data_IF_331119812282
#
_entry.id   IF_331119812282
#
_cell.length_a   1.000
_cell.length_b   1.000
_cell.length_c   1.000
_cell.angle_alpha   90.00
_cell.angle_beta   90.00
_cell.angle_gamma   90.00
#
_symmetry.space_group_name_H-M   'P 1'
#
loop_
_entity.id
_entity.type
_entity.pdbx_description
1 polymer ?
#
# COMPACT_ATOMS: atom_id res chain seq x y z
N UNK A 1 -15.47 1.01 -13.45
CA UNK A 1 -14.22 1.53 -13.61
C UNK A 1 -13.12 0.83 -13.49
N UNK A 2 -13.01 -0.23 -13.14
CA UNK A 2 -11.94 -1.66 -13.31
C UNK A 2 -11.44 -2.06 -14.25
N UNK A 3 -11.95 -1.50 -15.71
CA UNK A 3 -11.59 -1.87 -17.19
C UNK A 3 -10.68 -0.93 -17.48
N UNK A 4 -10.19 0.11 -16.63
CA UNK A 4 -9.15 0.88 -17.36
C UNK A 4 -8.12 0.85 -16.69
N UNK A 5 -7.52 -0.42 -15.70
CA UNK A 5 -5.90 -0.29 -15.65
C UNK A 5 -4.99 -1.45 -16.32
N UNK A 6 -6.12 -2.34 -16.90
CA UNK A 6 -5.29 -3.09 -18.43
C UNK A 6 -4.94 -2.03 -19.44
N UNK A 7 -5.24 -0.83 -19.24
CA UNK A 7 -4.46 -0.22 -20.43
C UNK A 7 -3.18 0.67 -19.69
N UNK A 8 -2.88 0.41 -18.59
CA UNK A 8 -1.63 1.34 -18.14
C UNK A 8 -0.78 0.13 -18.53
N UNK A 9 -0.91 -1.62 -18.14
CA UNK A 9 0.59 -2.33 -18.85
C UNK A 9 0.44 -2.25 -19.95
N UNK A 10 -0.54 -1.49 -21.37
CA UNK A 10 -0.23 -1.47 -22.73
C UNK A 10 0.23 -0.04 -22.96
N UNK A 11 0.64 0.65 -22.17
CA UNK A 11 1.41 1.92 -22.51
C UNK A 11 2.64 1.74 -21.76
N UNK A 12 3.16 0.73 -21.01
CA UNK A 12 4.41 0.50 -21.10
C UNK A 12 5.06 -0.49 -22.06
N UNK A 13 4.23 -1.06 -22.27
CA UNK A 13 5.03 -1.56 -24.49
C UNK A 13 5.10 -0.81 -25.14
N UNK A 14 4.04 0.43 -25.28
CA UNK A 14 3.96 1.00 -26.58
C UNK A 14 5.14 2.10 -26.20
N UNK A 15 6.21 2.18 -25.18
CA UNK A 15 7.34 3.27 -25.36
C UNK A 15 8.59 2.54 -25.98
N UNK A 16 8.60 0.49 -26.16
CA UNK A 16 9.81 0.23 -26.89
C UNK A 16 10.00 0.10 -28.08
N UNK A 17 8.36 0.31 -29.07
CA UNK A 17 8.01 -0.20 -30.19
C UNK A 17 8.43 0.44 -31.49
N UNK A 18 8.77 1.80 -30.97
CA UNK A 18 9.06 2.38 -32.82
C UNK A 18 10.38 2.59 -32.95
N UNK A 19 10.97 1.37 -34.25
CA UNK A 19 11.82 1.82 -35.51
C UNK A 19 12.04 0.32 -35.84
N UNK A 20 11.31 -0.38 -37.02
CA UNK A 20 11.87 -1.12 -37.55
C UNK A 20 12.93 -0.10 -39.12
N UNK A 21 13.66 -0.90 -39.78
CA UNK A 21 13.85 -1.79 -40.66
C UNK A 21 14.91 -3.02 -40.24
N UNK A 22 15.66 -4.08 -40.38
CA UNK A 22 14.70 -5.17 -42.01
C UNK A 22 15.92 -6.25 -42.32
N UNK A 23 16.20 -7.25 -42.36
CA UNK A 23 17.43 -7.98 -43.15
C UNK A 23 18.36 -8.20 -43.44
N UNK A 24 19.24 -9.44 -42.63
CA UNK A 24 19.88 -10.32 -42.74
C UNK A 24 20.38 -11.19 -42.56
N UNK A 25 20.68 -12.88 -42.67
CA UNK A 25 21.13 -13.63 -41.84
C UNK A 25 22.87 -13.82 -42.04
N UNK A 26 23.29 -12.91 -40.80
CA UNK A 26 25.35 -13.79 -40.70
C UNK A 26 25.17 -14.37 -39.99
N UNK A 27 26.15 -15.07 -40.97
CA UNK A 27 26.98 -16.69 -39.86
C UNK A 27 27.30 -16.44 -38.62
N UNK A 28 27.38 -16.77 -37.21
CA UNK A 28 27.98 -16.49 -36.36
C UNK A 28 29.49 -16.66 -36.22
N UNK A 29 30.65 -15.59 -36.79
CA UNK A 29 31.65 -15.45 -37.15
C UNK A 29 32.48 -15.32 -35.67
N UNK A 30 33.16 -15.46 -35.11
CA UNK A 30 34.16 -15.28 -33.88
C UNK A 30 35.28 -15.02 -34.43
N UNK A 31 36.43 -14.05 -33.99
CA UNK A 31 38.01 -14.62 -33.86
C UNK A 31 38.32 -14.86 -32.50
N UNK A 32 38.76 -15.65 -32.11
CA UNK A 32 39.01 -16.50 -30.79
C UNK A 32 40.76 -16.73 -30.52
N UNK A 33 41.03 -15.58 -29.55
CA UNK A 33 42.42 -15.53 -29.45
C UNK A 33 42.41 -16.60 -27.91
N UNK A 34 42.54 -17.42 -27.92
CA UNK A 34 42.40 -18.51 -26.92
C UNK A 34 42.85 -19.74 -26.37
N UNK A 35 42.77 -20.52 -25.94
CA UNK A 35 43.16 -22.20 -25.86
C UNK A 35 41.66 -22.37 -24.72
N UNK A 36 41.52 -23.74 -25.59
CA UNK A 36 39.78 -24.41 -25.17
C UNK A 36 39.05 -23.06 -24.19
N UNK A 37 38.33 -22.54 -25.46
CA UNK A 37 37.57 -21.21 -25.09
C UNK A 37 38.04 -20.36 -23.92
N UNK A 38 39.20 -20.32 -23.65
CA UNK A 38 39.73 -19.47 -22.90
C UNK A 38 40.57 -18.03 -23.00
N UNK A 39 40.16 -16.79 -22.95
CA UNK A 39 40.85 -15.90 -23.64
C UNK A 39 40.12 -14.43 -24.06
N UNK A 40 40.57 -14.31 -25.13
CA UNK A 40 39.42 -12.94 -25.73
C UNK A 40 38.68 -13.39 -26.73
N UNK A 41 38.08 -13.07 -27.33
CA UNK A 41 36.68 -13.32 -28.57
C UNK A 41 36.04 -12.39 -29.00
N UNK A 42 36.37 -11.74 -30.37
CA UNK A 42 35.87 -10.69 -30.88
C UNK A 42 34.61 -11.76 -31.72
N UNK A 43 33.37 -11.56 -31.85
CA UNK A 43 32.20 -11.82 -32.43
C UNK A 43 31.50 -13.18 -31.33
N UNK A 44 30.70 -13.52 -32.68
CA UNK A 44 29.48 -14.45 -31.73
C UNK A 44 30.12 -15.72 -31.40
N UNK A 45 31.13 -15.75 -30.73
CA UNK A 45 31.70 -17.30 -29.87
C UNK A 45 30.26 -17.78 -28.93
N UNK A 46 29.74 -19.02 -29.40
CA UNK A 46 28.73 -19.51 -28.66
C UNK A 46 28.98 -19.74 -27.14
N UNK A 47 30.45 -20.24 -27.06
CA UNK A 47 30.95 -20.74 -25.11
C UNK A 47 31.88 -19.78 -24.95
N UNK A 48 32.00 -19.01 -24.28
CA UNK A 48 34.05 -18.19 -24.13
C UNK A 48 33.88 -17.56 -22.12
N UNK A 49 35.13 -18.20 -21.95
CA UNK A 49 35.61 -17.71 -20.73
C UNK A 49 36.36 -16.58 -21.33
N UNK A 50 36.63 -15.61 -20.30
CA UNK A 50 37.36 -14.50 -20.27
C UNK A 50 36.72 -12.90 -20.96
N UNK A 51 37.46 -12.66 -21.82
CA UNK A 51 36.69 -10.78 -22.38
C UNK A 51 36.42 -11.08 -23.60
N UNK A 52 35.20 -11.08 -24.10
CA UNK A 52 34.70 -10.84 -24.92
C UNK A 52 33.95 -9.99 -25.61
N UNK A 53 34.17 -8.81 -27.18
CA UNK A 53 33.83 -7.85 -27.55
C UNK A 53 33.33 -8.27 -28.94
N UNK A 54 31.77 -7.32 -28.51
CA UNK A 54 30.91 -7.40 -29.71
C UNK A 54 30.46 -6.65 -30.46
N UNK A 55 29.93 -6.19 -31.78
CA UNK A 55 29.33 -5.44 -32.27
C UNK A 55 27.69 -5.73 -31.77
N UNK A 56 27.59 -6.82 -32.17
CA UNK A 56 26.22 -7.01 -31.59
C UNK A 56 25.95 -8.72 -31.56
N UNK A 57 25.84 -8.87 -30.76
CA UNK A 57 25.55 -10.44 -30.02
C UNK A 57 24.58 -11.08 -31.28
N UNK A 58 24.64 -12.24 -31.19
CA UNK A 58 23.63 -13.66 -31.65
C UNK A 58 24.29 -14.85 -31.42
N UNK A 59 23.18 -15.37 -31.32
CA UNK A 59 23.60 -17.19 -30.98
C UNK A 59 24.82 -17.58 -29.99
N UNK A 60 24.62 -16.38 -28.44
CA UNK A 60 25.34 -17.14 -28.05
C UNK A 60 24.85 -17.68 -26.92
N UNK A 61 25.29 -18.72 -26.47
CA UNK A 61 25.17 -19.45 -24.93
C UNK A 61 25.64 -19.42 -23.42
N UNK A 62 26.97 -19.10 -23.87
CA UNK A 62 27.27 -18.63 -22.08
C UNK A 62 28.88 -18.01 -22.30
N UNK A 63 28.72 -17.15 -21.35
CA UNK A 63 29.52 -16.45 -21.42
C UNK A 63 30.12 -16.11 -19.61
N UNK A 64 31.52 -16.50 -19.36
CA UNK A 64 32.11 -16.23 -17.94
C UNK A 64 33.00 -15.53 -17.97
N UNK A 65 32.49 -14.15 -17.55
CA UNK A 65 33.71 -13.02 -17.63
C UNK A 65 33.17 -11.45 -18.07
N UNK A 66 33.90 -10.98 -19.36
CA UNK A 66 33.37 -9.94 -19.81
C UNK A 66 32.86 -9.78 -20.72
N UNK A 67 31.83 -9.01 -20.81
CA UNK A 67 31.10 -9.08 -22.48
C UNK A 67 30.69 -7.61 -22.47
N UNK A 68 31.19 -7.34 -23.64
CA UNK A 68 31.00 -5.76 -24.18
C UNK A 68 30.49 -6.30 -25.01
N UNK A 69 29.28 -5.66 -25.55
CA UNK A 69 28.42 -5.09 -26.50
C UNK A 69 27.84 -3.97 -27.49
N UNK A 70 28.20 -3.74 -28.43
CA UNK A 70 28.06 -2.19 -28.73
C UNK A 70 26.92 -2.09 -29.37
N UNK A 71 25.86 -2.70 -29.62
CA UNK A 71 24.98 -2.58 -30.41
C UNK A 71 23.78 -4.00 -30.22
N UNK A 72 22.29 -3.76 -30.24
CA UNK A 72 21.22 -4.48 -29.66
C UNK A 72 21.08 -5.72 -30.46
N UNK A 73 21.64 -7.01 -30.14
CA UNK A 73 21.35 -8.38 -30.64
C UNK A 73 20.30 -8.29 -31.44
N UNK A 74 19.74 -9.46 -32.57
CA UNK A 74 19.02 -9.78 -33.65
C UNK A 74 17.73 -10.26 -32.86
N UNK A 75 16.47 -9.99 -32.67
CA UNK A 75 15.15 -10.74 -32.38
C UNK A 75 15.14 -12.44 -31.85
N UNK A 76 14.99 -12.45 -30.72
CA UNK A 76 15.20 -14.30 -30.05
C UNK A 76 16.08 -15.18 -30.49
N UNK A 77 17.33 -14.30 -30.76
CA UNK A 77 18.74 -15.10 -31.28
C UNK A 77 19.41 -15.74 -29.49
N UNK A 78 19.12 -14.99 -28.09
CA UNK A 78 19.94 -15.44 -27.33
C UNK A 78 18.76 -15.32 -25.90
N UNK A 79 18.09 -16.10 -26.23
CA UNK A 79 17.32 -16.32 -25.26
C UNK A 79 17.82 -16.94 -24.06
N UNK A 80 18.25 -18.30 -24.73
CA UNK A 80 19.14 -19.27 -24.03
C UNK A 80 21.24 -18.47 -23.02
N UNK A 81 21.37 -17.36 -23.43
CA UNK A 81 22.51 -16.75 -23.25
C UNK A 81 22.56 -16.61 -21.87
N UNK A 82 23.28 -17.45 -21.06
CA UNK A 82 23.80 -17.15 -19.97
C UNK A 82 25.25 -15.65 -19.65
N UNK A 83 24.85 -15.31 -18.82
CA UNK A 83 25.81 -14.85 -18.72
C UNK A 83 26.27 -14.40 -17.48
N UNK A 84 27.72 -14.90 -17.20
CA UNK A 84 28.12 -14.57 -15.79
C UNK A 84 29.30 -14.26 -15.44
N UNK A 85 29.29 -13.04 -15.13
CA UNK A 85 30.05 -12.08 -15.02
C UNK A 85 29.83 -10.44 -14.98
N UNK A 86 30.63 -9.42 -15.96
CA UNK A 86 30.09 -8.33 -16.49
C UNK A 86 29.53 -8.29 -17.56
N UNK A 87 28.39 -7.68 -17.79
CA UNK A 87 28.02 -7.03 -19.23
C UNK A 87 27.91 -5.98 -19.20
N UNK A 88 28.73 -5.51 -20.29
CA UNK A 88 28.64 -3.77 -20.66
C UNK A 88 27.88 -3.57 -22.36
N UNK A 89 27.26 -2.98 -22.54
CA UNK A 89 26.49 -2.71 -23.41
C UNK A 89 26.31 -0.76 -24.03
N UNK A 90 26.12 -0.44 -24.54
CA UNK A 90 26.73 0.77 -25.44
C UNK A 90 24.97 0.90 -25.27
N UNK A 91 24.04 0.18 -26.21
CA UNK A 91 22.59 0.32 -26.35
C UNK A 91 22.33 -0.62 -25.16
N UNK A 92 21.99 -1.98 -25.15
CA UNK A 92 21.78 -2.44 -24.21
C UNK A 92 22.07 -4.19 -24.27
N UNK A 93 22.91 -4.76 -23.05
CA UNK A 93 23.15 -5.97 -22.89
C UNK A 93 21.86 -6.66 -22.89
N UNK A 94 22.24 -7.86 -23.53
CA UNK A 94 20.69 -8.42 -23.60
C UNK A 94 21.40 -10.05 -23.54
N UNK A 95 20.89 -10.78 -22.89
CA UNK A 95 20.57 -12.25 -21.98
C UNK A 95 19.62 -12.73 -21.61
N UNK A 96 19.57 -14.15 -22.29
CA UNK A 96 19.02 -14.62 -21.42
C UNK A 96 18.53 -14.86 -20.00
N UNK A 97 19.78 -14.58 -19.17
CA UNK A 97 19.87 -14.81 -17.58
C UNK A 97 21.50 -13.97 -17.42
N UNK A 98 21.35 -13.04 -16.44
CA UNK A 98 22.61 -12.01 -15.72
C UNK A 98 22.63 -12.78 -14.63
N UNK A 99 23.55 -13.12 -14.11
CA UNK A 99 24.72 -13.51 -13.19
C UNK A 99 25.87 -12.76 -12.58
N UNK A 100 26.15 -11.78 -12.56
CA UNK A 100 26.42 -10.83 -11.53
C UNK A 100 26.06 -9.11 -12.30
N UNK A 101 27.29 -8.58 -12.83
CA UNK A 101 26.41 -7.11 -12.85
C UNK A 101 26.60 -6.90 -14.62
N UNK A 102 25.50 -6.29 -14.52
CA UNK A 102 24.99 -5.78 -16.26
C UNK A 102 25.06 -4.08 -16.12
N UNK A 103 25.39 -3.37 -17.18
CA UNK A 103 25.20 -2.26 -17.52
C UNK A 103 25.02 -1.35 -18.65
N UNK A 104 24.03 -0.74 -19.48
CA UNK A 104 23.89 -0.59 -20.56
C UNK A 104 23.14 1.16 -20.33
N UNK A 105 24.06 1.84 -21.43
CA UNK A 105 23.50 3.20 -21.55
C UNK A 105 22.15 2.95 -22.25
N UNK A 106 21.75 2.93 -22.85
CA UNK A 106 20.23 2.72 -23.37
C UNK A 106 19.28 1.49 -22.69
N UNK A 107 19.69 0.70 -21.93
CA UNK A 107 19.58 -0.52 -20.91
C UNK A 107 19.60 -1.19 -20.22
N UNK A 108 19.37 -2.43 -19.82
CA UNK A 108 19.68 -3.73 -19.50
C UNK A 108 18.31 -4.64 -19.99
N UNK A 109 18.41 -5.57 -20.31
CA UNK A 109 17.85 -6.60 -21.45
C UNK A 109 17.66 -8.08 -20.87
N UNK A 110 16.55 -8.02 -19.82
CA UNK A 110 17.62 -10.13 -19.24
C UNK A 110 15.43 -10.90 -20.12
N UNK A 111 15.65 -11.90 -20.68
CA UNK A 111 14.60 -12.80 -21.63
C UNK A 111 14.29 -13.99 -20.61
N UNK A 112 15.03 -13.78 -19.18
CA UNK A 112 14.79 -14.69 -17.70
C UNK A 112 14.98 -14.39 -16.63
N UNK A 113 16.22 -13.63 -16.15
CA UNK A 113 15.97 -13.56 -15.50
C UNK A 113 17.22 -12.39 -14.87
N UNK A 114 17.19 -11.59 -13.71
CA UNK A 114 18.61 -10.86 -13.75
C UNK A 114 19.13 -11.26 -12.22
N UNK A 115 20.11 -11.53 -12.26
CA UNK A 115 20.61 -11.88 -10.51
C UNK A 115 21.76 -11.30 -10.59
N UNK A 116 22.30 -10.18 -9.53
CA UNK A 116 23.15 -9.59 -9.37
C UNK A 116 22.75 -8.13 -9.75
N UNK A 117 23.77 -7.30 -10.61
CA UNK A 117 23.47 -5.97 -10.37
C UNK A 117 23.17 -5.35 -11.91
N UNK A 118 22.04 -4.60 -11.78
CA UNK A 118 21.47 -3.76 -13.28
C UNK A 118 21.66 -2.66 -13.61
N UNK A 119 21.90 -1.71 -13.98
CA UNK A 119 21.98 -0.73 -14.19
C UNK A 119 21.93 -0.16 -15.38
N UNK A 120 20.46 -0.06 -15.95
CA UNK A 120 20.52 0.86 -17.32
C UNK A 120 19.96 1.88 -16.89
N UNK A 121 20.87 2.99 -18.57
CA UNK A 121 20.51 4.39 -18.40
C UNK A 121 19.46 4.87 -19.11
N UNK A 122 18.17 3.79 -19.62
CA UNK A 122 16.93 4.29 -19.75
C UNK A 122 16.16 3.66 -19.09
N UNK A 123 16.41 1.95 -18.87
CA UNK A 123 15.94 1.16 -17.91
C UNK A 123 16.58 -0.37 -17.83
N UNK A 124 15.86 -0.99 -16.72
CA UNK A 124 16.00 -2.44 -16.64
C UNK A 124 14.55 -3.22 -16.96
N UNK A 125 14.87 -3.89 -17.72
CA UNK A 125 13.44 -4.54 -18.30
C UNK A 125 13.95 -6.72 -18.10
N UNK A 126 13.01 -7.07 -17.56
CA UNK A 126 13.71 -8.59 -17.17
C UNK A 126 11.93 -9.30 -17.40
N UNK A 127 12.42 -10.02 -18.28
CA UNK A 127 10.95 -11.07 -18.48
C UNK A 127 10.34 -12.13 -17.41
N UNK A 128 12.06 -12.25 -16.59
CA UNK A 128 11.33 -13.12 -15.50
C UNK A 128 11.68 -12.34 -13.77
N UNK A 129 12.00 -13.11 -13.06
CA UNK A 129 12.75 -12.55 -11.98
C UNK A 129 13.49 -11.53 -12.00
N UNK A 130 13.91 -10.70 -10.85
CA UNK A 130 15.35 -9.74 -10.53
C UNK A 130 15.21 -9.83 -9.23
N UNK A 131 16.31 -10.47 -9.26
CA UNK A 131 17.17 -10.70 -7.46
C UNK A 131 18.55 -10.17 -7.43
N UNK A 132 18.65 -8.76 -6.52
CA UNK A 132 20.13 -7.78 -6.51
C UNK A 132 19.47 -6.25 -6.21
N UNK A 133 20.43 -6.04 -7.32
CA UNK A 133 19.61 -4.41 -7.18
C UNK A 133 19.49 -4.20 -8.88
N UNK A 134 18.29 -3.61 -8.77
CA UNK A 134 17.89 -2.80 -9.98
C UNK A 134 18.12 -1.38 -10.45
N UNK A 135 18.60 -0.92 -11.08
CA UNK A 135 18.43 1.10 -11.24
C UNK A 135 18.61 1.35 -12.48
N UNK A 136 17.44 1.87 -13.26
CA UNK A 136 16.67 2.60 -14.43
C UNK A 136 16.47 3.97 -14.59
N UNK A 137 17.12 4.89 -15.49
CA UNK A 137 16.55 6.04 -15.45
C UNK A 137 15.87 6.36 -15.53
N UNK A 138 15.13 5.68 -16.88
CA UNK A 138 13.15 5.71 -16.40
C UNK A 138 12.15 4.49 -15.78
N UNK A 139 13.01 3.49 -15.59
CA UNK A 139 12.48 2.39 -14.48
C UNK A 139 12.65 1.14 -14.90
N UNK A 140 12.40 0.72 -13.68
CA UNK A 140 12.66 -1.04 -13.51
C UNK A 140 11.48 -2.06 -13.69
N UNK A 141 11.39 -2.59 -14.97
CA UNK A 141 10.20 -3.38 -15.25
C UNK A 141 10.63 -5.24 -15.18
N UNK A 142 9.72 -5.94 -14.38
CA UNK A 142 9.99 -6.98 -13.90
C UNK A 142 8.41 -8.14 -14.72
N UNK A 143 8.67 -9.04 -15.35
CA UNK A 143 7.46 -10.11 -15.54
C UNK A 143 7.84 -10.79 -14.58
N UNK A 144 8.63 -11.17 -13.79
CA UNK A 144 8.52 -11.79 -12.45
C UNK A 144 8.67 -11.21 -11.10
N UNK A 145 8.77 -11.57 -10.20
CA UNK A 145 9.43 -10.93 -8.55
C UNK A 145 10.42 -10.52 -8.71
N UNK A 146 10.23 -9.46 -7.82
CA UNK A 146 11.51 -8.32 -7.76
C UNK A 146 11.87 -8.20 -6.08
N UNK A 147 13.44 -9.01 -5.90
CA UNK A 147 13.67 -9.26 -4.67
C UNK A 147 14.81 -8.30 -4.62
N UNK A 148 14.95 -7.18 -3.88
CA UNK A 148 16.17 -6.80 -3.34
C UNK A 148 16.43 -5.26 -3.60
N UNK A 149 16.67 -4.57 -4.27
CA UNK A 149 16.74 -3.22 -4.79
C UNK A 149 16.02 -2.70 -5.70
N UNK A 150 14.83 -1.88 -6.09
CA UNK A 150 14.63 -1.69 -7.45
C UNK A 150 14.76 -0.09 -7.27
N UNK A 151 15.27 0.67 -8.33
CA UNK A 151 15.26 2.22 -8.45
C UNK A 151 14.68 2.65 -9.77
N UNK A 152 13.60 3.39 -10.08
CA UNK A 152 13.35 3.67 -11.60
C UNK A 152 12.93 5.23 -11.01
N UNK A 153 13.61 5.55 -12.11
CA UNK A 153 13.22 7.58 -12.25
C UNK A 153 11.63 8.09 -12.55
N UNK A 154 11.06 7.16 -13.23
CA UNK A 154 9.54 7.37 -13.50
C UNK A 154 8.60 6.29 -12.77
N UNK A 155 9.29 5.02 -12.25
CA UNK A 155 8.60 4.00 -11.40
C UNK A 155 9.25 2.42 -11.54
N UNK A 156 8.87 1.87 -10.56
CA UNK A 156 9.08 0.45 -10.54
C UNK A 156 7.89 -0.55 -11.06
N UNK A 157 7.62 -1.32 -11.84
CA UNK A 157 6.63 -2.09 -12.21
C UNK A 157 7.10 -3.71 -12.14
N UNK A 158 6.45 -4.65 -10.90
CA UNK A 158 6.45 -6.37 -11.10
C UNK A 158 5.28 -6.71 -11.07
N UNK A 159 5.13 -7.86 -12.04
CA UNK A 159 4.27 -8.67 -12.29
C UNK A 159 3.82 -9.98 -11.18
N UNK A 160 5.81 -10.05 -10.38
CA UNK A 160 5.32 -10.86 -9.65
C UNK A 160 5.08 -10.20 -8.08
N UNK A 161 6.12 -10.25 -7.04
CA UNK A 161 5.84 -9.88 -5.83
C UNK A 161 6.91 -9.04 -5.77
N UNK A 162 7.40 -8.21 -4.78
CA UNK A 162 8.13 -7.20 -4.39
C UNK A 162 8.49 -7.29 -2.94
N UNK A 163 9.65 -7.64 -3.05
CA UNK A 163 10.62 -7.92 -1.55
C UNK A 163 11.96 -6.69 -1.57
N UNK A 164 12.15 -6.07 -0.60
CA UNK A 164 12.94 -5.11 -0.13
C UNK A 164 12.48 -3.66 -0.38
N UNK A 165 13.52 -2.94 -1.02
CA UNK A 165 13.55 -1.64 -1.43
C UNK A 165 13.06 -1.27 -2.91
N UNK A 166 11.75 -0.67 -3.19
CA UNK A 166 11.31 0.18 -3.77
C UNK A 166 10.97 1.36 -4.31
N UNK A 167 12.01 2.07 -5.11
CA UNK A 167 12.16 3.54 -5.22
C UNK A 167 11.40 4.00 -6.73
N UNK A 168 10.41 4.67 -6.73
CA UNK A 168 10.14 5.44 -8.07
C UNK A 168 9.56 6.78 -8.10
N UNK A 169 9.95 7.64 -9.06
CA UNK A 169 9.45 8.80 -9.05
C UNK A 169 7.93 9.08 -8.99
N UNK A 170 7.10 8.56 -10.21
CA UNK A 170 5.62 8.73 -10.11
C UNK A 170 4.82 7.40 -9.30
N UNK A 171 5.97 5.87 -9.42
CA UNK A 171 4.89 4.62 -9.11
C UNK A 171 5.67 3.86 -8.70
N UNK A 172 5.01 2.87 -7.56
CA UNK A 172 5.54 1.52 -7.07
C UNK A 172 4.38 0.76 -7.54
N UNK A 173 4.69 -0.38 -8.74
CA UNK A 173 3.54 -1.32 -8.76
C UNK A 173 3.75 -2.66 -8.89
N UNK A 174 2.86 -3.55 -7.87
CA UNK A 174 3.15 -4.83 -7.89
C UNK A 174 2.27 -5.69 -8.17
N UNK A 175 1.93 -6.79 -9.42
CA UNK A 175 0.42 -7.20 -9.30
C UNK A 175 0.78 -8.74 -8.28
N UNK A 176 2.02 -9.10 -7.60
CA UNK A 176 1.90 -10.09 -6.01
C UNK A 176 2.09 -8.63 -4.95
N UNK A 177 2.05 -9.59 -4.18
CA UNK A 177 2.37 -8.39 -2.70
C UNK A 177 3.85 -7.98 -2.75
N UNK A 178 3.40 -6.70 -1.35
CA UNK A 178 4.47 -6.10 -1.39
C UNK A 178 5.58 -6.13 0.15
N UNK A 179 6.40 -6.83 0.24
CA UNK A 179 7.40 -6.09 1.27
C UNK A 179 8.37 -5.89 1.51
N UNK A 180 8.76 -4.65 2.77
CA UNK A 180 9.42 -3.91 2.58
C UNK A 180 9.66 -2.44 2.73
N UNK A 181 10.32 -2.02 1.63
CA UNK A 181 10.12 0.00 1.51
C UNK A 181 9.68 -0.05 0.06
N UNK A 182 8.27 0.63 0.05
CA UNK A 182 7.74 1.31 -0.94
C UNK A 182 7.87 2.82 -1.18
N UNK A 183 9.01 3.56 -1.96
CA UNK A 183 8.51 5.35 -2.04
C UNK A 183 7.81 5.68 -3.08
N UNK A 184 7.01 6.20 -3.37
CA UNK A 184 6.61 7.09 -4.56
C UNK A 184 6.05 8.45 -4.54
N UNK A 185 6.21 8.96 -5.66
CA UNK A 185 5.96 10.44 -5.94
C UNK A 185 4.47 10.57 -6.06
N UNK A 186 3.47 9.70 -6.70
CA UNK A 186 2.15 9.96 -6.72
C UNK A 186 1.50 8.26 -6.37
N UNK A 187 2.36 7.23 -6.41
CA UNK A 187 1.26 6.02 -5.55
C UNK A 187 2.19 4.61 -5.57
N UNK A 188 1.73 3.86 -4.52
CA UNK A 188 2.57 2.86 -4.32
C UNK A 188 0.82 1.48 -4.43
N UNK A 189 1.44 0.77 -5.27
CA UNK A 189 -0.16 0.12 -5.47
C UNK A 189 -0.16 -1.56 -5.17
N UNK A 190 -0.34 -2.35 -4.86
CA UNK A 190 -0.37 -3.64 -4.81
C UNK A 190 -1.53 -4.46 -5.00
N UNK A 191 -1.60 -5.79 -6.27
CA UNK A 191 -2.53 -6.61 -6.13
C UNK A 191 -2.65 -7.50 -4.58
N UNK A 192 -1.62 -7.39 -4.34
CA UNK A 192 -1.86 -8.14 -2.69
C UNK A 192 -1.53 -7.65 -1.59
N UNK A 193 -1.47 -8.36 -0.40
CA UNK A 193 -0.89 -7.62 0.80
C UNK A 193 0.36 -6.74 0.83
N UNK A 194 0.23 -5.90 1.57
CA UNK A 194 1.29 -4.88 1.88
C UNK A 194 2.04 -5.22 2.97
N UNK A 195 3.71 -5.36 2.88
CA UNK A 195 4.09 -5.40 4.31
C UNK A 195 5.55 -4.34 4.74
N UNK A 196 5.67 -3.37 5.52
CA UNK A 196 6.63 -2.78 5.88
C UNK A 196 6.21 -1.31 5.66
N UNK A 197 7.19 -0.37 5.01
CA UNK A 197 6.58 1.16 4.78
C UNK A 197 6.41 1.66 3.68
N UNK A 198 5.04 2.24 3.49
CA UNK A 198 4.54 2.75 2.18
C UNK A 198 4.52 3.88 2.14
N UNK A 199 5.00 4.65 1.22
CA UNK A 199 5.33 6.12 1.66
C UNK A 199 4.48 6.35 -0.05
N UNK A 200 3.82 7.76 -0.10
CA UNK A 200 3.30 7.94 -1.29
C UNK A 200 2.50 9.47 -1.56
N UNK A 201 2.61 10.33 -2.58
CA UNK A 201 2.48 11.30 -2.19
C UNK A 201 0.82 11.53 -2.22
N UNK A 202 0.22 10.81 -3.29
CA UNK A 202 -1.31 10.27 -3.67
C UNK A 202 -1.56 9.60 -2.91
N UNK A 203 -1.32 8.35 -3.41
CA UNK A 203 -2.63 7.36 -2.81
C UNK A 203 -1.46 5.97 -2.31
N UNK A 204 -1.89 4.88 -1.51
CA UNK A 204 -1.45 3.95 -0.78
C UNK A 204 -2.15 3.07 -1.39
N UNK A 205 -2.53 1.66 -2.05
CA UNK A 205 -3.96 1.47 -2.51
C UNK A 205 -2.99 -0.44 -2.67
N UNK A 206 -3.82 -1.08 -1.25
CA UNK A 206 -3.50 -2.62 -1.30
C UNK A 206 -5.11 -3.41 -1.65
N UNK A 207 -4.75 -4.22 -2.44
CA UNK A 207 -5.91 -5.40 -2.73
C UNK A 207 -6.07 -6.61 -1.76
N UNK A 208 -5.37 -6.62 -0.88
CA UNK A 208 -4.75 -7.14 0.55
C UNK A 208 -5.17 -6.48 1.48
N UNK A 209 -4.91 -7.01 2.57
CA UNK A 209 -4.38 -6.20 4.03
C UNK A 209 -2.97 -5.44 3.91
N UNK A 210 -2.75 -4.36 4.85
CA UNK A 210 -1.62 -3.66 4.88
C UNK A 210 -1.20 -3.62 6.45
N UNK A 211 0.17 -4.34 6.36
CA UNK A 211 0.85 -4.46 7.58
C UNK A 211 2.24 -3.47 7.96
N UNK A 212 2.19 -2.36 8.92
CA UNK A 212 3.43 -2.01 9.40
C UNK A 212 2.95 -0.03 9.09
N UNK A 213 3.51 0.45 8.50
CA UNK A 213 3.52 2.24 8.33
C UNK A 213 3.00 2.57 6.93
N UNK A 214 1.88 3.30 6.57
CA UNK A 214 1.44 3.77 5.51
C UNK A 214 1.21 5.17 5.27
N UNK A 215 1.89 6.09 4.74
CA UNK A 215 1.48 6.83 4.54
C UNK A 215 1.43 8.13 2.91
N UNK A 216 -0.16 8.52 2.78
CA UNK A 216 -0.37 9.18 1.82
C UNK A 216 -0.83 10.33 2.16
N UNK A 217 -0.54 11.14 0.84
CA UNK A 217 -1.15 12.90 1.11
C UNK A 217 -2.46 12.67 0.50
N UNK A 218 -3.19 11.83 0.06
CA UNK A 218 -4.63 11.65 -0.06
C UNK A 218 -5.13 10.50 0.95
N UNK A 219 -4.82 9.47 0.45
CA UNK A 219 -5.48 7.79 0.83
C UNK A 219 -4.74 6.94 1.06
N UNK A 220 -5.33 6.40 1.69
CA UNK A 220 -4.63 4.76 2.09
C UNK A 220 -5.94 3.91 1.87
N UNK A 221 -5.79 3.07 1.04
CA UNK A 221 -7.17 1.98 0.83
C UNK A 221 -6.58 0.42 0.84
N UNK A 222 -7.21 -0.29 1.55
CA UNK A 222 -6.91 -1.80 1.63
C UNK A 222 -8.02 -2.51 1.64
N UNK A 223 -7.99 -3.39 0.95
CA UNK A 223 -9.52 -4.33 0.45
C UNK A 223 -9.34 -5.71 1.88
N UNK A 224 -8.22 -5.84 2.42
CA UNK A 224 -8.15 -6.50 4.11
C UNK A 224 -7.98 -5.71 5.36
N UNK A 225 -7.40 -6.05 5.79
CA UNK A 225 -6.98 -5.59 7.35
C UNK A 225 -6.00 -4.47 7.12
N UNK A 226 -6.20 -3.27 7.76
CA UNK A 226 -4.76 -2.65 7.97
C UNK A 226 -4.46 -2.26 9.70
N UNK A 227 -3.28 -2.89 9.78
CA UNK A 227 -2.37 -3.24 11.20
C UNK A 227 -1.29 -2.54 11.07
N UNK A 228 -0.99 -1.29 12.11
CA UNK A 228 -0.40 -0.85 11.88
C UNK A 228 -0.08 0.89 12.14
N UNK A 229 0.25 1.61 12.23
CA UNK A 229 0.11 3.33 11.56
C UNK A 229 0.14 3.46 10.04
N UNK A 230 -1.40 4.39 10.47
CA UNK A 230 -2.21 4.86 8.74
C UNK A 230 -2.42 5.90 8.77
N UNK A 231 -1.43 7.22 7.87
CA UNK A 231 -1.59 8.18 7.87
C UNK A 231 -1.97 8.81 6.53
N UNK A 232 -3.02 9.53 5.84
CA UNK A 232 -4.12 10.01 5.05
C UNK A 232 -3.99 11.28 5.30
N UNK A 233 -4.06 12.36 4.20
CA UNK A 233 -4.69 13.62 4.37
C UNK A 233 -5.83 13.28 4.31
N UNK A 234 -6.61 12.67 3.22
CA UNK A 234 -8.35 12.40 3.21
C UNK A 234 -8.73 11.24 3.88
N UNK A 235 -8.33 9.94 3.64
CA UNK A 235 -9.05 8.85 3.72
C UNK A 235 -8.31 7.66 4.45
N UNK A 236 -8.38 7.42 4.87
CA UNK A 236 -7.85 5.54 5.86
C UNK A 236 -9.41 5.06 5.72
N UNK A 237 -9.26 4.06 4.34
CA UNK A 237 -10.36 3.14 4.36
C UNK A 237 -10.03 1.58 4.18
N UNK A 238 -10.31 0.53 5.24
CA UNK A 238 -10.13 -0.63 5.20
C UNK A 238 -11.41 -1.42 5.22
N UNK A 239 -11.84 -2.58 4.42
CA UNK A 239 -12.97 -3.16 4.16
C UNK A 239 -12.63 -4.46 4.90
N UNK A 240 -11.63 -4.83 5.86
CA UNK A 240 -10.90 -5.68 7.15
C UNK A 240 -10.85 -4.41 8.37
N UNK A 241 -10.58 -5.35 9.16
CA UNK A 241 -10.02 -4.36 10.43
C UNK A 241 -9.55 -3.60 10.17
N UNK A 242 -9.19 -2.22 11.03
CA UNK A 242 -7.73 -1.68 11.55
C UNK A 242 -7.61 -1.55 12.77
N UNK A 243 -6.29 -1.75 12.96
CA UNK A 243 -5.49 -1.96 14.32
C UNK A 243 -4.40 -0.86 14.43
N UNK A 244 -4.38 -0.72 15.47
CA UNK A 244 -3.04 0.43 15.87
C UNK A 244 -3.75 2.11 15.97
N UNK A 245 -2.44 2.58 14.91
CA UNK A 245 -2.83 4.30 15.03
C UNK A 245 -3.95 4.82 13.40
N UNK A 246 -4.77 5.41 13.34
CA UNK A 246 -5.15 5.47 11.93
C UNK A 246 -5.88 7.11 12.10
N UNK A 247 -4.72 7.84 11.08
CA UNK A 247 -5.09 9.35 11.37
C UNK A 247 -5.31 9.70 9.48
N UNK A 248 -6.76 10.45 9.63
CA UNK A 248 -7.03 10.53 8.48
C UNK A 248 -7.55 12.51 8.39
N UNK A 249 -7.82 13.25 7.28
CA UNK A 249 -7.97 14.56 7.25
C UNK A 249 -9.52 14.77 7.58
N UNK A 250 -10.23 13.35 6.64
CA UNK A 250 -11.58 13.59 6.34
C UNK A 250 -11.84 12.60 7.31
N UNK A 251 -12.07 11.19 7.00
CA UNK A 251 -12.48 10.00 7.85
C UNK A 251 -11.52 8.63 8.03
N UNK A 252 -11.36 8.26 8.92
CA UNK A 252 -11.07 6.44 9.06
C UNK A 252 -12.30 6.07 8.94
N UNK A 253 -12.41 4.71 8.12
CA UNK A 253 -13.38 3.58 7.78
C UNK A 253 -12.96 2.39 7.73
N UNK A 254 -13.47 1.57 8.67
CA UNK A 254 -13.37 0.21 8.78
C UNK A 254 -14.83 0.08 8.24
N UNK A 255 -14.82 -1.51 7.59
CA UNK A 255 -15.91 -2.51 7.44
C UNK A 255 -15.97 -3.67 8.48
N UNK A 256 -14.61 -3.72 8.88
CA UNK A 256 -14.41 -4.40 10.40
C UNK A 256 -14.77 -3.74 11.64
N UNK A 257 -13.90 -4.05 12.89
CA UNK A 257 -13.63 -3.52 13.93
C UNK A 257 -12.14 -2.01 13.77
N UNK A 258 -12.62 -1.37 14.68
CA UNK A 258 -11.33 -0.36 15.05
C UNK A 258 -10.72 -0.90 16.16
N UNK A 259 -9.64 -1.22 16.12
CA UNK A 259 -9.04 -1.43 17.63
C UNK A 259 -7.76 -0.13 17.57
N UNK A 260 -7.30 0.66 18.73
CA UNK A 260 -6.37 1.73 18.99
C UNK A 260 -6.96 3.41 19.09
N UNK A 261 -6.43 3.54 18.56
CA UNK A 261 -6.45 5.26 18.09
C UNK A 261 -6.60 5.74 16.81
N UNK A 262 -7.88 6.27 16.88
CA UNK A 262 -8.36 6.88 15.25
C UNK A 262 -9.03 8.28 15.63
N UNK A 263 -8.35 8.99 14.55
CA UNK A 263 -8.47 10.45 14.66
C UNK A 263 -8.84 10.78 12.99
N UNK A 264 -9.76 11.33 12.95
CA UNK A 264 -10.36 12.31 11.63
C UNK A 264 -11.02 13.69 12.10
N UNK A 265 -11.04 14.50 11.09
CA UNK A 265 -11.29 15.71 11.19
C UNK A 265 -13.03 16.14 10.30
N UNK A 266 -13.24 14.81 9.89
CA UNK A 266 -14.63 14.36 9.17
C UNK A 266 -15.19 13.38 10.37
N UNK A 267 -14.53 12.39 10.52
CA UNK A 267 -15.27 11.10 11.42
C UNK A 267 -14.23 9.66 11.65
N UNK A 268 -15.11 9.14 12.33
CA UNK A 268 -14.60 7.56 12.53
C UNK A 268 -15.88 6.65 12.42
N UNK A 269 -15.86 5.74 11.64
CA UNK A 269 -16.72 5.06 11.29
C UNK A 269 -16.68 3.12 11.06
N UNK A 270 -16.97 2.64 12.00
CA UNK A 270 -16.73 1.00 11.78
C UNK A 270 -17.68 0.68 11.67
N UNK A 271 -17.87 -0.80 10.58
CA UNK A 271 -19.32 -1.35 11.08
C UNK A 271 -19.39 -2.68 11.78
N UNK A 272 -17.87 -2.55 12.58
CA UNK A 272 -17.83 -3.67 13.67
C UNK A 272 -17.91 -2.56 14.80
N UNK A 273 -17.15 -3.67 15.96
CA UNK A 273 -16.77 -2.63 17.45
C UNK A 273 -15.77 -1.43 17.60
N UNK A 274 -15.88 -0.70 17.97
CA UNK A 274 -14.78 0.18 18.16
C UNK A 274 -14.25 -0.28 19.24
N UNK A 275 -12.87 -0.60 19.70
CA UNK A 275 -12.38 -0.60 20.83
C UNK A 275 -10.73 0.71 20.72
N UNK A 276 -10.94 1.26 22.46
CA UNK A 276 -9.85 2.07 21.96
C UNK A 276 -10.32 3.56 22.32
N UNK A 277 -9.52 4.40 21.70
CA UNK A 277 -9.68 5.85 22.11
C UNK A 277 -10.31 6.53 20.36
N UNK A 278 -11.13 7.25 20.40
CA UNK A 278 -11.41 7.93 18.69
C UNK A 278 -12.25 9.17 18.66
N UNK A 279 -11.30 10.12 18.12
CA UNK A 279 -11.59 11.55 17.94
C UNK A 279 -11.99 11.60 16.32
N UNK A 280 -13.53 12.63 16.19
CA UNK A 280 -14.33 12.64 15.31
C UNK A 280 -14.67 13.76 14.91
N UNK A 281 -14.33 14.74 13.92
CA UNK A 281 -14.89 15.97 14.20
C UNK A 281 -17.06 15.75 13.79
N UNK A 282 -17.11 15.39 12.67
CA UNK A 282 -18.02 15.00 12.45
C UNK A 282 -19.01 13.90 12.75
N UNK A 283 -18.43 13.19 13.92
CA UNK A 283 -18.88 12.07 14.67
C UNK A 283 -17.54 10.82 15.21
N UNK A 284 -18.08 9.86 15.69
CA UNK A 284 -17.55 8.29 16.21
C UNK A 284 -18.65 8.06 16.33
N UNK A 285 -18.71 6.68 15.04
CA UNK A 285 -19.91 5.60 15.07
C UNK A 285 -20.03 4.28 14.60
N UNK A 286 -20.04 3.29 15.80
CA UNK A 286 -20.09 2.53 15.41
C UNK A 286 -21.42 1.42 15.25
N UNK A 287 -21.61 0.84 14.09
CA UNK A 287 -22.90 0.52 13.21
C UNK A 287 -23.53 -0.47 14.20
N UNK A 288 -24.50 -0.32 14.66
CA UNK A 288 -25.02 -1.36 15.35
C UNK A 288 -23.90 -2.76 16.07
N UNK A 289 -22.67 -1.96 16.97
CA UNK A 289 -21.59 -2.30 17.26
C UNK A 289 -21.22 -1.58 18.82
N UNK A 290 -20.37 -2.42 19.81
CA UNK A 290 -20.62 -1.63 20.66
C UNK A 290 -19.07 -0.47 20.66
N UNK A 291 -19.11 0.41 21.70
CA UNK A 291 -17.95 1.05 21.35
C UNK A 291 -17.33 1.24 23.38
N UNK A 292 -16.22 0.71 22.88
CA UNK A 292 -15.35 0.10 24.00
C UNK A 292 -14.27 1.19 24.40
N UNK A 293 -14.05 2.20 25.30
CA UNK A 293 -13.18 2.89 25.59
C UNK A 293 -13.69 4.68 25.61
N UNK A 294 -13.29 5.42 24.84
CA UNK A 294 -13.15 6.86 25.07
C UNK A 294 -13.46 7.03 23.66
N UNK A 295 -14.35 8.08 22.91
CA UNK A 295 -15.14 8.60 22.04
C UNK A 295 -15.09 10.38 22.65
N UNK A 296 -14.66 10.68 21.60
CA UNK A 296 -14.75 12.59 21.25
C UNK A 296 -15.35 12.97 19.73
N UNK A 297 -15.96 13.36 19.96
CA UNK A 297 -16.74 13.84 18.49
C UNK A 297 -17.44 15.79 19.07
N UNK A 298 -17.39 16.69 17.84
CA UNK A 298 -18.07 17.67 18.05
C UNK A 298 -19.63 17.25 17.58
N UNK A 299 -19.64 16.33 16.36
CA UNK A 299 -21.32 16.09 15.71
C UNK A 299 -21.03 14.90 16.86
N UNK A 300 -21.94 14.05 16.16
CA UNK A 300 -22.36 12.80 17.33
C UNK A 300 -21.59 11.43 17.52
N UNK A 301 -21.81 11.07 18.74
CA UNK A 301 -21.27 9.73 19.58
C UNK A 301 -22.33 8.69 19.36
N UNK A 302 -22.59 7.51 18.49
CA UNK A 302 -23.47 7.11 18.23
C UNK A 302 -22.65 5.03 18.54
N UNK A 303 -23.05 4.41 18.82
CA UNK A 303 -23.07 2.98 19.21
C UNK A 303 -24.46 2.68 19.83
N UNK A 304 -24.12 0.60 19.64
CA UNK A 304 -25.05 -0.26 20.38
C UNK A 304 -24.88 -0.14 21.70
N UNK A 305 -23.91 -0.11 22.13
CA UNK A 305 -23.32 -0.07 23.77
C UNK A 305 -22.32 1.04 23.84
N UNK A 306 -21.97 1.71 24.68
CA UNK A 306 -21.29 2.43 25.25
C UNK A 306 -20.78 2.56 26.43
N UNK A 307 -19.58 1.89 26.05
CA UNK A 307 -18.88 1.42 27.58
C UNK A 307 -17.72 2.37 27.73
N UNK A 308 -17.73 3.10 28.75
CA UNK A 308 -16.31 3.89 29.22
C UNK A 308 -16.71 5.11 28.90
N UNK A 309 -16.31 6.73 28.02
CA UNK A 309 -16.69 7.77 27.77
C UNK A 309 -17.30 7.94 26.57
N UNK A 310 -18.26 8.68 26.43
CA UNK A 310 -18.53 9.29 25.14
C UNK A 310 -18.61 11.07 25.21
N UNK A 311 -18.08 11.98 24.31
CA UNK A 311 -18.33 13.64 24.37
C UNK A 311 -18.60 13.48 23.29
N UNK A 312 -19.86 14.06 22.57
CA UNK A 312 -20.26 14.61 21.47
C UNK A 312 -20.82 15.90 22.36
N UNK A 313 -20.25 17.36 20.69
CA UNK A 313 -20.92 18.53 21.16
C UNK A 313 -22.24 18.67 20.31
N UNK A 314 -22.65 17.86 19.40
CA UNK A 314 -23.95 17.40 19.04
C UNK A 314 -25.06 16.36 19.79
N UNK A 315 -24.82 14.97 19.70
CA UNK A 315 -25.64 14.40 20.08
C UNK A 315 -24.84 12.87 20.78
N UNK A 316 -25.11 12.14 21.67
CA UNK A 316 -24.93 10.90 21.90
C UNK A 316 -26.05 9.95 21.65
N UNK A 317 -25.96 8.85 21.10
CA UNK A 317 -27.16 8.05 20.36
C UNK A 317 -26.34 6.31 21.24
N UNK A 318 -27.19 5.87 22.33
CA UNK A 318 -27.18 4.35 22.38
C UNK A 318 -27.97 3.52 23.25
N UNK A 319 -27.94 2.44 22.99
CA UNK A 319 -29.04 1.29 23.49
C UNK A 319 -28.95 1.36 25.03
N UNK A 320 -27.20 0.83 25.27
CA UNK A 320 -27.03 1.11 26.52
C UNK A 320 -25.82 1.91 26.80
N UNK A 321 -25.46 2.47 27.86
CA UNK A 321 -24.35 3.63 28.01
C UNK A 321 -23.92 3.24 29.27
N UNK A 322 -22.60 2.41 30.02
CA UNK A 322 -22.07 2.56 30.78
C UNK A 322 -20.99 3.09 30.96
N UNK A 323 -20.82 4.53 32.34
CA UNK A 323 -19.78 4.98 32.63
C UNK A 323 -20.10 6.72 31.79
N UNK A 324 -19.54 7.62 31.35
CA UNK A 324 -19.32 8.63 31.42
C UNK A 324 -20.30 9.42 29.92
N UNK A 325 -21.35 9.94 29.85
CA UNK A 325 -21.99 10.46 28.04
C UNK A 325 -22.05 11.74 28.51
N UNK A 326 -21.48 12.83 27.78
CA UNK A 326 -21.73 13.84 27.51
C UNK A 326 -21.99 14.24 26.44
N UNK A 327 -23.27 14.55 25.69
CA UNK A 327 -23.94 15.16 25.04
C UNK A 327 -24.61 16.57 25.09
N UNK A 328 -23.51 17.77 24.24
CA UNK A 328 -23.76 18.88 24.97
C UNK A 328 -25.48 19.38 24.71
N UNK A 329 -26.34 19.11 23.62
CA UNK A 329 -27.36 19.19 23.16
C UNK A 329 -28.21 18.23 22.92
N UNK A 330 -28.00 16.85 22.92
CA UNK A 330 -28.99 16.11 23.09
C UNK A 330 -28.15 14.60 23.44
N UNK A 331 -28.59 14.06 24.51
CA UNK A 331 -28.18 12.76 24.74
C UNK A 331 -29.66 11.60 24.48
N UNK A 332 -29.75 10.70 24.00
CA UNK A 332 -30.63 9.39 24.03
C UNK A 332 -30.37 8.22 24.23
N UNK A 333 -30.18 8.06 25.23
CA UNK A 333 -29.85 6.14 25.77
C UNK A 333 -31.13 5.44 26.21
N UNK A 334 -30.94 4.45 25.94
CA UNK A 334 -32.03 3.12 26.05
C UNK A 334 -31.95 2.96 27.88
N UNK A 335 -30.71 2.17 28.30
CA UNK A 335 -29.86 2.22 29.59
C UNK A 335 -28.90 2.85 29.68
N UNK A 336 -28.98 3.97 30.77
CA UNK A 336 -27.70 4.42 31.27
C UNK A 336 -27.53 4.06 32.82
N UNK A 337 -26.01 3.40 32.54
CA UNK A 337 -25.60 3.08 33.59
C UNK A 337 -23.99 4.64 34.49
N UNK A 338 -24.22 5.46 35.03
CA UNK A 338 -23.57 6.03 35.13
C UNK A 338 -23.48 7.44 35.23
N UNK A 339 -23.01 8.38 34.75
CA UNK A 339 -23.34 9.78 34.44
C UNK A 339 -23.62 10.34 33.23
N UNK A 340 -24.83 11.33 32.89
CA UNK A 340 -25.33 11.41 31.55
C UNK A 340 -25.02 13.19 31.73
N UNK A 341 -24.98 14.02 31.28
CA UNK A 341 -24.57 15.24 31.03
C UNK A 341 -24.51 15.83 29.75
N UNK A 342 -26.03 16.72 29.31
CA UNK A 342 -26.49 17.04 27.82
C UNK A 342 -27.75 18.38 28.20
N UNK A 343 -28.16 18.90 27.25
CA UNK A 343 -29.19 19.54 27.20
C UNK A 343 -30.44 19.36 27.55
N UNK A 344 -30.88 18.24 26.60
CA UNK A 344 -31.93 17.39 26.94
C UNK A 344 -31.09 15.81 26.82
N UNK A 345 -31.54 15.52 28.01
CA UNK A 345 -31.22 14.00 29.02
C UNK A 345 -32.59 12.88 28.55
N UNK A 346 -32.66 12.19 27.09
CA UNK A 346 -33.51 11.21 27.55
C UNK A 346 -33.13 9.49 27.40
N UNK A 347 -33.89 8.99 28.90
CA UNK A 347 -33.63 7.71 28.91
C UNK A 347 -34.49 6.83 29.15
N UNK A 348 -34.67 5.79 28.32
CA UNK A 348 -35.39 4.45 28.87
C UNK A 348 -35.71 4.18 30.43
N UNK A 349 -34.29 3.77 30.79
CA UNK A 349 -34.10 3.36 32.17
C UNK A 349 -32.65 4.16 32.60
N UNK A 350 -32.53 4.93 33.75
CA UNK A 350 -31.79 5.77 34.62
C UNK A 350 -30.86 5.13 35.58
N UNK A 351 -29.87 4.37 36.00
CA UNK A 351 -29.35 4.31 36.75
C UNK A 351 -27.87 5.04 37.09
N UNK A 352 -28.25 5.89 38.21
CA UNK A 352 -27.07 6.92 38.27
C UNK A 352 -27.14 8.57 38.10
N UNK A 353 -26.43 9.34 38.19
CA UNK A 353 -26.73 10.77 37.75
C UNK A 353 -27.10 11.23 36.42
N UNK A 354 -28.10 11.99 36.16
CA UNK A 354 -28.00 12.76 35.33
C UNK A 354 -28.07 14.49 35.44
N UNK A 355 -27.71 15.17 34.57
CA UNK A 355 -27.38 16.39 34.68
C UNK A 355 -27.49 17.27 33.18
N UNK A 356 -28.90 18.30 33.10
CA UNK A 356 -29.21 18.41 32.07
C UNK A 356 -30.31 19.84 32.38
N UNK A 357 -30.02 20.57 31.39
CA UNK A 357 -31.51 21.33 31.60
C UNK A 357 -33.16 20.39 31.42
N UNK A 358 -32.83 19.88 30.44
CA UNK A 358 -34.48 18.65 30.92
C UNK A 358 -33.73 17.01 30.74
N UNK A 359 -34.38 16.50 32.25
CA UNK A 359 -34.00 15.41 31.99
C UNK A 359 -35.47 14.11 32.15
N UNK A 360 -35.51 13.79 31.28
CA UNK A 360 -36.87 12.91 31.24
C UNK A 360 -36.00 11.10 30.77
N UNK A 361 -36.88 10.64 31.73
CA UNK A 361 -36.49 8.96 32.06
C UNK A 361 -37.90 8.14 32.36
N UNK A 362 -38.15 7.03 31.94
CA UNK A 362 -39.62 6.25 31.83
C UNK A 362 -39.36 5.24 33.78
N UNK A 363 -37.85 5.38 33.73
CA UNK A 363 -37.94 4.35 35.16
C UNK A 363 -36.09 5.65 35.70
N UNK A 364 -36.36 5.52 36.79
CA UNK A 364 -35.56 6.50 37.20
C UNK A 364 -35.00 5.32 38.56
N UNK A 365 -33.88 4.86 38.78
CA UNK A 365 -33.04 4.41 39.77
C UNK A 365 -31.63 5.33 39.87
N UNK A 366 -32.04 6.74 40.60
CA UNK A 366 -30.75 7.75 40.87
C UNK A 366 -31.36 8.69 40.91
N UNK A 367 -30.26 10.17 40.79
CA UNK A 367 -30.72 11.30 40.72
C UNK A 367 -30.49 12.28 39.74
N UNK A 368 -31.37 13.04 39.18
CA UNK A 368 -31.36 14.21 37.89
C UNK A 368 -31.64 14.99 38.98
N UNK A 369 -30.46 16.43 38.15
CA UNK A 369 -30.22 17.55 38.67
C UNK A 369 -30.58 18.08 37.16
N UNK A 370 -31.37 19.22 37.08
CA UNK A 370 -32.01 20.34 36.23
C UNK A 370 -33.02 21.07 36.35
N UNK A 371 -33.26 21.85 35.18
CA UNK A 371 -34.40 22.75 35.22
C UNK A 371 -35.54 22.24 35.16
N UNK A 372 -35.67 20.66 34.33
CA UNK A 372 -37.29 20.87 34.23
C UNK A 372 -36.75 18.77 34.78
N UNK A 373 -37.19 17.73 35.18
CA UNK A 373 -37.25 16.69 35.35
C UNK A 373 -38.56 16.09 35.58
N UNK A 374 -38.41 14.79 34.60
CA UNK A 374 -39.70 13.86 34.61
C UNK A 374 -39.02 12.31 34.62
N UNK A 375 -39.83 11.64 35.51
CA UNK A 375 -39.54 10.39 35.74
C UNK A 375 -40.92 9.58 35.94
N UNK A 376 -40.92 8.81 34.90
CA UNK A 376 -42.04 7.74 35.11
C UNK A 376 -42.87 6.80 35.59
N UNK A 377 -42.01 6.61 36.66
CA UNK A 377 -42.07 5.91 37.62
C UNK A 377 -41.94 6.84 39.25
N UNK A 378 -42.01 8.18 38.87
CA UNK A 378 -42.87 9.11 40.14
C UNK A 378 -43.98 9.64 40.16
N UNK A 379 -45.51 8.66 39.18
CA UNK A 379 -46.14 8.55 40.06
C UNK A 379 -46.53 8.06 40.85
N UNK A 380 -46.57 8.10 42.31
CA UNK A 380 -47.81 8.32 42.86
C UNK A 380 -47.47 8.36 44.62
N UNK A 381 -47.75 9.25 44.87
CA UNK A 381 -48.21 9.75 46.72
C UNK A 381 -47.22 10.75 46.74
N UNK A 382 -47.34 12.08 47.69
CA UNK A 382 -48.28 12.46 48.11
C UNK A 382 -48.52 14.17 47.33
#
# INVERSE_FOLDING_TARGET
MLSSIKSVGALALLLCAAALPGGNHAHAQSLDIGVDSVGISFGNSPRWTGLRVNLRDAHVRRVDGVNITLWRPHENTNEDFAMNGIALGVVAPNAGTFSGAAIGLGGVLAERAVNGVALGGLGVVSQGPVRGAAVGGLGVVTQGSTSGAAIGGLGVVSQGEMRGISIGGLGVVSQGPMSGVSVAGLGVVSEGPMSGLNLAGVGVVAQGGMRGVNVAGLGTVAQGDMIGVNIAGLGAIAQGEMRWINLAGVGVVAQGRIDGLSAALGGVVAQGPIRGFSVGGGGVVAVNSPLTGGAIALGEVRASELHGFGVAGYRIHADEARGLSIGLIRLRVGTMRGVAIGGYNRMKVQRGLAVGVYNRTDVLHGVQIGLLNYAGNASVQY
#
